data_IF_016424736896
#
_entry.id   IF_016424736896
#
_cell.length_a   1.000
_cell.length_b   1.000
_cell.length_c   1.000
_cell.angle_alpha   90.00
_cell.angle_beta   90.00
_cell.angle_gamma   90.00
#
_symmetry.space_group_name_H-M   'P 1'
#
loop_
_entity.id
_entity.type
_entity.pdbx_description
1 polymer ?
#
# COMPACT_ATOMS: atom_id res chain seq x y z
N UNK A 1 7.83 1.54 2.21
CA UNK A 1 6.99 1.46 3.50
C UNK A 1 7.00 3.21 3.91
N UNK A 2 8.05 3.15 4.07
CA UNK A 2 7.81 4.97 4.96
C UNK A 2 7.48 5.98 4.10
N UNK A 3 7.51 6.49 2.66
CA UNK A 3 6.43 7.16 2.12
C UNK A 3 5.30 7.03 1.86
N UNK A 4 4.33 5.56 2.15
CA UNK A 4 3.27 4.51 2.29
C UNK A 4 2.86 5.62 3.54
N UNK A 5 3.50 5.74 4.71
CA UNK A 5 3.27 5.97 6.07
C UNK A 5 3.44 7.42 6.20
N UNK A 6 4.28 8.39 5.81
CA UNK A 6 3.90 9.79 5.85
C UNK A 6 2.62 10.21 5.13
N UNK A 7 2.29 9.24 3.42
CA UNK A 7 1.05 10.10 2.71
C UNK A 7 0.04 10.04 3.33
N UNK A 8 -0.11 8.98 4.51
CA UNK A 8 -1.46 8.86 5.06
C UNK A 8 -1.11 9.10 6.69
N UNK A 9 0.00 9.73 7.12
CA UNK A 9 0.02 10.23 8.58
C UNK A 9 0.02 9.30 9.40
N UNK A 10 0.22 8.28 9.16
CA UNK A 10 0.15 6.88 10.13
C UNK A 10 1.34 6.68 10.83
N UNK A 11 1.28 5.83 11.77
CA UNK A 11 2.83 5.44 12.25
C UNK A 11 3.73 4.17 11.70
N UNK A 12 4.69 3.42 12.00
CA UNK A 12 4.29 2.31 11.02
C UNK A 12 3.48 1.01 11.26
N UNK A 13 3.35 1.04 12.70
CA UNK A 13 2.60 -0.48 12.97
C UNK A 13 1.56 -0.27 11.98
N UNK A 14 1.02 1.23 11.66
CA UNK A 14 -0.25 0.74 10.95
C UNK A 14 -0.18 0.66 9.50
N UNK A 15 0.65 1.41 9.39
CA UNK A 15 0.90 1.18 7.62
C UNK A 15 1.65 -0.01 6.90
N UNK A 16 2.15 -0.87 8.29
CA UNK A 16 2.22 -2.57 7.56
C UNK A 16 0.75 -3.22 6.94
N UNK A 17 0.26 -3.13 8.14
CA UNK A 17 -1.28 -3.78 8.30
C UNK A 17 -2.18 -3.14 7.14
N UNK A 18 -2.17 -2.15 7.12
CA UNK A 18 -3.32 -1.08 5.69
C UNK A 18 -2.12 -1.90 4.72
N UNK A 19 -0.82 -1.89 4.50
CA UNK A 19 -0.38 -1.97 2.90
C UNK A 19 -0.70 -3.38 2.38
N UNK A 20 -0.70 -4.15 3.82
CA UNK A 20 -0.41 -5.60 3.51
C UNK A 20 -2.22 -6.42 3.24
N UNK A 21 -3.49 -5.17 3.59
CA UNK A 21 -4.64 -5.28 3.29
C UNK A 21 -5.38 -4.92 2.14
N UNK A 22 -4.23 -3.63 1.26
CA UNK A 22 -4.22 -3.33 -0.17
C UNK A 22 -4.01 -4.35 -0.74
N UNK A 23 -2.86 -4.90 -0.79
CA UNK A 23 -2.10 -6.24 -1.15
C UNK A 23 -3.64 -7.32 -1.16
N UNK A 24 -3.85 -7.65 -0.41
CA UNK A 24 -4.47 -9.11 -0.40
C UNK A 24 -5.71 -8.31 -1.29
N UNK A 25 -6.41 -7.28 -1.17
CA UNK A 25 -7.60 -6.51 -2.02
C UNK A 25 -6.88 -6.96 -3.89
N UNK A 26 -5.77 -6.34 -3.82
CA UNK A 26 -5.42 -6.25 -5.54
C UNK A 26 -5.53 -5.12 -5.95
N UNK A 27 -5.80 -3.88 -4.36
CA UNK A 27 -5.51 -2.69 -5.30
C UNK A 27 -3.75 -2.05 -4.95
N UNK A 28 -2.69 -2.88 -4.62
CA UNK A 28 -1.62 -2.66 -4.77
C UNK A 28 -0.94 -4.01 -5.10
N UNK A 29 0.23 -3.71 -5.63
CA UNK A 29 1.15 -5.20 -5.66
C UNK A 29 2.47 -4.91 -5.01
N UNK A 30 2.93 -5.57 -4.87
CA UNK A 30 4.45 -5.80 -4.11
C UNK A 30 5.75 -5.72 -5.11
N UNK A 31 6.13 -5.03 -5.65
CA UNK A 31 7.39 -5.57 -6.93
C UNK A 31 8.71 -5.07 -6.27
N UNK A 32 9.45 -6.05 -5.55
CA UNK A 32 10.63 -5.93 -4.29
C UNK A 32 10.24 -5.17 -3.57
N UNK A 33 10.92 -3.88 -3.00
CA UNK A 33 10.63 -3.03 -2.35
C UNK A 33 10.10 -1.94 -2.66
N UNK A 34 9.66 -1.30 -3.45
CA UNK A 34 8.48 -0.97 -3.80
C UNK A 34 6.52 -1.64 -4.33
N UNK A 35 6.22 -0.59 -4.10
CA UNK A 35 4.27 -1.41 -4.30
C UNK A 35 4.02 -0.25 -5.10
N UNK A 36 3.34 -1.18 -6.21
CA UNK A 36 2.66 -0.18 -7.64
C UNK A 36 1.03 -0.37 -7.21
N UNK A 37 0.79 0.05 -8.18
CA UNK A 37 -1.06 -0.17 -8.87
C UNK A 37 -1.22 -1.28 -8.72
N UNK A 38 -1.94 -2.10 -8.25
CA UNK A 38 -2.78 -3.37 -8.55
C UNK A 38 -4.20 -3.37 -9.75
N UNK A 39 -4.60 -4.65 -9.96
CA UNK A 39 -5.24 -4.81 -11.34
C UNK A 39 -6.99 -4.34 -10.38
N UNK A 40 -7.00 -4.01 -9.33
CA UNK A 40 -8.18 -3.06 -8.08
C UNK A 40 -8.23 -1.97 -8.35
N UNK A 41 -7.19 -1.10 -8.22
CA UNK A 41 -6.76 0.26 -8.20
C UNK A 41 -8.23 0.91 -9.02
N UNK A 42 -9.00 1.33 -8.67
CA UNK A 42 -10.00 2.43 -9.10
C UNK A 42 -9.16 3.36 -10.22
N UNK A 43 -9.89 3.13 -11.88
CA UNK A 43 -9.72 4.51 -12.38
C UNK A 43 -10.50 5.58 -12.11
N UNK A 44 -9.68 7.07 -12.47
CA UNK A 44 -10.29 7.91 -12.31
C UNK A 44 -11.43 8.35 -12.81
#
# INVERSE_FOLDING_TARGET
>A
ISQFREALGVTRKHAVRLAAELDARGVTRRRDDLRIAGPRLPAR
#
